data_IF_408111609218
#
_entry.id   IF_408111609218
#
_cell.length_a   1.000
_cell.length_b   1.000
_cell.length_c   1.000
_cell.angle_alpha   90.00
_cell.angle_beta   90.00
_cell.angle_gamma   90.00
#
_symmetry.space_group_name_H-M   'P 1'
#
loop_
_entity.id
_entity.type
_entity.pdbx_description
1 polymer ?
#
# COMPACT_ATOMS: atom_id res chain seq x y z
N UNK A 1 1.16 47.65 29.44
CA UNK A 1 1.29 46.28 28.40
C UNK A 1 1.80 45.18 28.96
N UNK A 2 0.95 44.20 29.00
CA UNK A 2 1.20 42.77 28.68
C UNK A 2 0.77 41.83 27.78
N UNK A 3 1.46 41.60 26.76
CA UNK A 3 0.89 41.10 25.95
C UNK A 3 1.16 39.66 25.95
N UNK A 4 -0.73 39.08 26.26
CA UNK A 4 -0.62 37.88 26.09
C UNK A 4 -0.29 36.91 24.38
N UNK A 5 0.75 36.27 24.82
CA UNK A 5 1.44 35.36 23.28
C UNK A 5 0.44 34.52 22.94
N UNK A 6 -0.21 34.63 22.07
CA UNK A 6 -0.88 33.62 20.91
C UNK A 6 -0.72 32.41 20.58
N UNK A 7 -0.24 31.51 21.64
CA UNK A 7 -0.24 29.45 21.41
C UNK A 7 -0.90 29.38 19.85
N UNK A 8 -0.17 29.62 18.91
CA UNK A 8 -0.89 28.94 17.96
C UNK A 8 -0.42 27.42 17.75
N UNK A 9 -2.22 26.89 18.37
CA UNK A 9 -1.90 25.28 18.48
C UNK A 9 -1.95 24.42 16.68
N UNK A 10 -0.58 24.76 16.04
CA UNK A 10 -0.66 23.89 15.06
C UNK A 10 -0.33 22.48 15.55
N UNK A 11 -1.83 21.90 15.94
CA UNK A 11 -1.87 20.57 16.17
C UNK A 11 -2.67 19.80 15.53
N UNK A 12 -1.69 18.94 14.15
CA UNK A 12 -1.97 17.87 13.38
C UNK A 12 -3.23 18.37 12.35
N UNK A 13 -1.99 18.05 11.41
CA UNK A 13 -2.61 17.24 9.87
C UNK A 13 -2.52 15.78 10.45
N UNK A 14 -3.78 15.43 11.01
CA UNK A 14 -4.27 14.32 10.24
C UNK A 14 -4.19 13.84 8.80
N UNK A 15 -2.87 13.54 8.17
CA UNK A 15 -2.95 13.34 6.88
C UNK A 15 -3.74 12.41 7.21
N UNK A 16 -5.21 12.69 5.73
CA UNK A 16 -6.37 11.88 6.08
C UNK A 16 -5.82 10.19 5.32
N UNK A 17 -5.34 9.42 6.73
CA UNK A 17 -5.28 7.79 5.55
C UNK A 17 -6.47 8.19 5.16
N UNK A 18 -6.36 7.59 3.57
CA UNK A 18 -7.26 7.79 2.64
C UNK A 18 -7.45 6.18 2.75
N UNK A 19 -8.70 5.81 3.54
CA UNK A 19 -9.14 4.71 4.14
C UNK A 19 -9.53 3.53 2.74
N UNK A 20 -8.51 3.92 1.41
CA UNK A 20 -8.77 3.17 0.13
C UNK A 20 -8.11 2.18 0.13
N UNK A 21 -7.96 0.79 -1.47
CA UNK A 21 -6.84 0.20 -0.96
C UNK A 21 -5.49 0.28 -0.89
N UNK A 22 -5.10 -0.50 -0.34
CA UNK A 22 -3.22 -0.62 -0.39
C UNK A 22 -2.76 -1.94 -1.02
N UNK A 23 -1.91 -1.39 -2.15
CA UNK A 23 -1.48 -2.17 -3.08
C UNK A 23 0.15 -3.15 -2.08
N UNK A 24 0.11 -4.01 -1.44
CA UNK A 24 1.23 -4.53 -1.04
C UNK A 24 2.34 -5.37 -1.71
N UNK A 25 3.15 -5.00 -2.09
CA UNK A 25 4.48 -5.17 -3.14
C UNK A 25 5.19 -6.54 -2.33
N UNK A 26 5.36 -7.82 -3.41
CA UNK A 26 6.19 -8.57 -2.72
C UNK A 26 7.10 -9.35 -4.53
N UNK A 27 8.60 -9.69 -3.71
CA UNK A 27 9.40 -10.27 -4.88
C UNK A 27 9.34 -11.65 -4.85
N UNK A 28 9.68 -12.46 -6.14
CA UNK A 28 9.24 -13.83 -6.56
C UNK A 28 9.55 -14.83 -5.48
N UNK A 29 10.70 -14.22 -3.83
CA UNK A 29 10.23 -15.73 -3.13
C UNK A 29 9.38 -15.36 -1.68
N UNK A 30 8.31 -14.24 -1.90
CA UNK A 30 7.31 -13.81 -1.62
C UNK A 30 7.86 -13.11 0.26
N UNK A 31 8.52 -12.11 -0.51
CA UNK A 31 9.06 -11.16 0.93
C UNK A 31 8.83 -9.95 0.12
N UNK A 32 8.13 -8.91 1.49
CA UNK A 32 7.61 -7.75 1.18
C UNK A 32 8.78 -6.79 0.32
N UNK A 33 8.35 -6.11 -0.34
CA UNK A 33 9.46 -5.14 -0.89
C UNK A 33 8.68 -3.40 -0.73
N UNK A 34 7.72 -3.23 -0.45
CA UNK A 34 6.81 -2.37 -0.53
C UNK A 34 5.28 -2.10 -0.62
N UNK A 35 4.69 -0.75 -0.13
CA UNK A 35 3.45 -0.35 -0.63
C UNK A 35 3.13 0.84 -1.23
N UNK A 36 1.47 1.09 -1.81
CA UNK A 36 1.20 1.78 -2.37
C UNK A 36 -0.17 1.53 -2.13
N UNK A 37 -0.79 3.48 -2.20
CA UNK A 37 -2.13 3.69 -2.21
C UNK A 37 -2.81 3.31 -3.38
N UNK A 38 -4.18 2.55 -3.37
CA UNK A 38 -4.88 2.22 -4.50
C UNK A 38 -4.74 0.93 -4.83
N UNK A 39 -5.41 0.58 -5.42
CA UNK A 39 -5.75 -1.16 -6.22
C UNK A 39 -5.24 -1.54 -7.19
N UNK A 40 -4.41 -0.18 -8.02
CA UNK A 40 -3.58 -1.13 -9.18
C UNK A 40 -4.94 -1.46 -10.63
N UNK A 41 -5.97 -1.17 -10.35
CA UNK A 41 -6.60 -1.65 -11.48
C UNK A 41 -7.62 -2.85 -10.52
N UNK A 42 -6.76 -3.59 -10.20
CA UNK A 42 -7.57 -4.95 -9.60
C UNK A 42 -9.03 -4.98 -8.95
N UNK A 43 -9.95 -5.99 -10.13
CA UNK A 43 -11.22 -5.74 -9.33
C UNK A 43 -11.04 -6.66 -7.68
N UNK A 44 -11.92 -6.22 -6.55
CA UNK A 44 -12.54 -6.25 -5.50
C UNK A 44 -12.84 -7.70 -5.05
N UNK A 45 -13.04 -8.87 -5.69
CA UNK A 45 -12.71 -10.05 -5.86
C UNK A 45 -11.74 -10.79 -5.89
N UNK A 46 -10.70 -9.95 -6.52
CA UNK A 46 -9.41 -10.20 -6.34
C UNK A 46 -8.51 -9.28 -5.14
N UNK A 47 -8.71 -8.53 -3.99
CA UNK A 47 -8.77 -8.55 -2.60
C UNK A 47 -8.35 -9.08 -1.94
N UNK A 48 -7.00 -9.18 -0.83
CA UNK A 48 -6.59 -10.28 0.07
C UNK A 48 -5.95 -11.44 -0.43
N UNK A 49 -5.83 -11.90 -1.47
CA UNK A 49 -5.32 -12.72 -2.37
C UNK A 49 -3.95 -12.40 -2.71
N UNK A 50 -2.84 -13.20 -2.98
CA UNK A 50 -1.25 -12.50 -3.93
C UNK A 50 -1.91 -13.06 -5.36
N UNK A 51 -1.37 -12.22 -5.87
CA UNK A 51 -1.45 -11.88 -7.41
C UNK A 51 -0.22 -11.71 -8.17
N UNK A 52 0.07 -12.16 -9.46
CA UNK A 52 0.94 -11.75 -10.46
C UNK A 52 0.27 -10.52 -11.46
N UNK A 53 0.72 -9.57 -11.14
CA UNK A 53 0.51 -8.31 -12.16
C UNK A 53 1.62 -8.02 -12.88
N UNK A 54 1.74 -7.51 -14.22
CA UNK A 54 3.03 -6.97 -15.20
C UNK A 54 3.48 -5.86 -14.35
N UNK A 55 4.89 -5.91 -14.29
CA UNK A 55 5.40 -4.92 -13.22
C UNK A 55 5.58 -3.52 -13.81
N UNK A 56 5.12 -2.88 -13.02
CA UNK A 56 5.37 -1.55 -13.71
C UNK A 56 6.62 -0.59 -13.96
N UNK A 57 7.19 -1.40 -13.22
CA UNK A 57 8.68 -0.64 -13.34
C UNK A 57 9.80 -1.75 -14.10
N UNK A 58 9.05 -3.14 -14.37
CA UNK A 58 10.15 -3.70 -15.19
C UNK A 58 9.96 -3.02 -16.90
N UNK A 59 11.58 -3.41 -17.21
CA UNK A 59 11.66 -2.60 -18.55
C UNK A 59 11.43 -4.23 -19.78
N UNK A 60 11.29 -5.27 -19.16
CA UNK A 60 10.49 -6.52 -19.92
C UNK A 60 9.31 -6.79 -20.66
N UNK A 61 8.78 -7.06 -21.40
CA UNK A 61 7.92 -8.24 -21.16
C UNK A 61 7.52 -8.93 -20.59
N UNK A 62 7.30 -9.62 -19.75
CA UNK A 62 7.22 -10.66 -18.79
C UNK A 62 8.02 -10.60 -17.62
N UNK A 63 7.95 -9.21 -16.79
CA UNK A 63 8.58 -8.92 -15.50
C UNK A 63 7.16 -8.74 -14.68
N UNK A 64 7.12 -10.14 -13.91
CA UNK A 64 5.90 -9.60 -13.20
C UNK A 64 6.12 -9.14 -11.68
N UNK A 65 5.21 -8.41 -10.64
CA UNK A 65 4.95 -8.03 -9.33
C UNK A 65 3.91 -9.00 -8.74
N UNK A 66 4.42 -9.57 -7.21
CA UNK A 66 3.27 -9.72 -6.51
C UNK A 66 2.78 -9.21 -5.58
N UNK A 67 1.51 -8.74 -5.49
CA UNK A 67 0.67 -8.21 -5.11
C UNK A 67 -0.52 -8.72 -4.26
N UNK A 68 -0.43 -8.28 -3.10
CA UNK A 68 -1.76 -8.46 -1.91
C UNK A 68 -3.05 -7.08 -2.19
N UNK A 69 -4.17 -6.79 -2.13
CA UNK A 69 -4.63 -5.80 -2.05
C UNK A 69 -5.66 -5.48 -0.77
N UNK A 70 -5.02 -4.56 0.00
CA UNK A 70 -5.67 -4.86 1.51
C UNK A 70 -7.15 -3.56 1.29
N UNK A 71 -7.59 -4.11 1.57
CA UNK A 71 -9.43 -3.08 1.27
C UNK A 71 -9.46 -1.68 2.45
N UNK A 72 -8.99 -2.25 3.05
CA UNK A 72 -8.38 -1.35 4.74
C UNK A 72 -7.19 -1.19 5.25
N UNK A 73 -6.75 -0.56 5.39
CA UNK A 73 -5.06 0.19 5.75
C UNK A 73 -5.03 1.25 6.82
N UNK A 74 -4.70 1.17 8.23
CA UNK A 74 -4.35 2.26 9.10
C UNK A 74 -3.28 2.66 8.85
N UNK A 75 -2.06 1.82 8.01
CA UNK A 75 -0.64 2.93 7.31
C UNK A 75 -0.10 1.68 6.75
N UNK A 76 0.82 2.02 6.07
CA UNK A 76 1.68 1.56 4.47
C UNK A 76 2.41 0.38 5.39
N UNK A 77 2.54 -0.13 6.66
CA UNK A 77 2.89 -1.19 7.18
C UNK A 77 1.79 -2.32 7.93
N UNK A 78 0.72 -2.29 7.01
CA UNK A 78 -0.55 -3.49 7.53
C UNK A 78 -0.30 -4.30 6.33
N UNK A 79 0.77 -4.29 5.54
CA UNK A 79 1.17 -5.22 4.37
C UNK A 79 1.94 -6.47 5.11
N UNK A 80 1.31 -7.49 5.34
CA UNK A 80 2.28 -8.63 5.62
C UNK A 80 3.81 -8.77 5.43
N UNK A 81 4.57 -9.20 5.98
CA UNK A 81 5.95 -9.49 5.77
C UNK A 81 6.42 -10.16 4.71
N UNK A 82 5.54 -11.54 4.79
CA UNK A 82 5.48 -12.15 3.65
C UNK A 82 4.11 -12.58 2.85
N UNK A 83 4.15 -12.93 2.06
CA UNK A 83 3.01 -13.53 1.42
C UNK A 83 2.92 -14.86 0.54
N UNK A 84 2.12 -15.88 0.35
CA UNK A 84 2.16 -17.24 -0.01
C UNK A 84 1.63 -16.75 -1.82
N UNK A 85 2.79 -16.97 -2.06
CA UNK A 85 2.36 -16.74 -3.81
C UNK A 85 1.34 -17.61 -4.55
N UNK A 86 0.54 -17.40 -5.14
CA UNK A 86 -0.47 -18.44 -5.95
C UNK A 86 -0.21 -17.95 -7.67
N UNK A 87 0.72 -19.13 -7.86
CA UNK A 87 0.77 -18.58 -9.27
C UNK A 87 -0.55 -19.59 -9.37
N UNK A 88 -1.32 -18.36 -10.45
CA UNK A 88 -3.31 -18.73 -10.86
C UNK A 88 -2.87 -19.11 -12.95
#
# INVERSE_FOLDING_TARGET
MRSFVIALVCSLCASAASAGPLTCWYNSSGAFTGADGGSRGLPESKWGMSYAIPNPDGSGSGDYAYVIILPTYDSGNDCPESAELRDE
#
